data_IF_660372842554
#
_entry.id   IF_660372842554
#
_cell.length_a   1.000
_cell.length_b   1.000
_cell.length_c   1.000
_cell.angle_alpha   90.00
_cell.angle_beta   90.00
_cell.angle_gamma   90.00
#
_symmetry.space_group_name_H-M   'P 1'
#
loop_
_entity.id
_entity.type
_entity.pdbx_description
1 polymer ?
#
# COMPACT_ATOMS: atom_id res chain seq x y z
N UNK A 1 5.53 1.18 -8.96
CA UNK A 1 4.83 0.98 -8.01
C UNK A 1 3.82 0.05 -8.04
N UNK A 2 4.08 -0.72 -7.35
CA UNK A 2 3.12 -2.17 -6.95
C UNK A 2 2.06 -2.50 -5.73
N UNK A 3 1.07 -2.56 -5.64
CA UNK A 3 0.29 -3.03 -4.62
C UNK A 3 0.21 -4.70 -4.67
N UNK A 4 0.74 -5.16 -3.65
CA UNK A 4 0.62 -6.30 -3.12
C UNK A 4 -0.25 -7.13 -2.74
N UNK A 5 -1.00 -8.26 -2.85
CA UNK A 5 -2.33 -9.05 -2.91
C UNK A 5 -2.41 -9.16 -1.51
N UNK A 6 -3.64 -8.64 -0.46
CA UNK A 6 -4.42 -9.02 0.94
C UNK A 6 -3.65 -10.47 0.87
N UNK A 7 -3.23 -10.35 1.91
CA UNK A 7 -2.51 -11.84 2.69
C UNK A 7 -2.63 -11.91 4.48
N UNK A 8 -2.82 -13.24 5.24
CA UNK A 8 -2.56 -13.54 6.15
C UNK A 8 -1.43 -13.07 7.22
N UNK A 9 -1.71 -12.22 7.89
CA UNK A 9 0.02 -11.93 8.17
C UNK A 9 0.71 -12.75 9.46
N UNK A 10 1.91 -13.35 8.96
CA UNK A 10 2.42 -14.56 9.81
C UNK A 10 2.73 -13.96 11.23
N UNK A 11 3.39 -12.13 11.02
CA UNK A 11 3.97 -11.82 12.34
C UNK A 11 3.01 -10.85 12.70
N UNK A 12 1.36 -10.54 12.67
CA UNK A 12 0.43 -10.88 13.42
C UNK A 12 -0.91 -11.42 13.23
N UNK A 13 -0.67 -13.05 13.57
CA UNK A 13 -2.00 -13.57 13.44
C UNK A 13 -3.29 -13.04 13.84
N UNK A 14 -4.21 -13.18 13.24
CA UNK A 14 -5.98 -12.91 12.85
C UNK A 14 -5.55 -11.76 12.09
N UNK A 15 -4.54 -10.69 11.54
CA UNK A 15 -4.97 -9.71 10.64
C UNK A 15 -4.58 -10.03 9.32
N UNK A 16 -5.39 -9.32 8.13
CA UNK A 16 -5.14 -8.96 7.10
C UNK A 16 -4.01 -8.10 6.60
N UNK A 17 -3.43 -8.42 5.84
CA UNK A 17 -2.15 -7.33 5.27
C UNK A 17 -1.77 -7.29 4.20
N UNK A 18 -2.38 -5.73 3.75
CA UNK A 18 -1.53 -5.51 2.30
C UNK A 18 -0.56 -4.31 2.01
N UNK A 19 0.08 -4.43 1.31
CA UNK A 19 1.27 -4.05 0.72
C UNK A 19 1.79 -3.23 -0.26
N UNK A 20 2.02 -1.88 0.02
CA UNK A 20 2.15 -0.82 -1.39
C UNK A 20 4.01 -0.96 -1.23
N UNK A 21 4.23 -1.06 -2.38
CA UNK A 21 5.77 -1.05 -2.74
C UNK A 21 6.31 -0.07 -3.93
N UNK A 22 7.52 1.07 -3.89
CA UNK A 22 7.93 1.69 -4.78
C UNK A 22 9.11 1.78 -4.72
N UNK A 23 10.22 2.21 -5.68
CA UNK A 23 11.30 2.05 -5.98
C UNK A 23 11.70 3.05 -6.75
N UNK A 24 12.53 4.21 -6.15
CA UNK A 24 12.98 5.46 -6.55
C UNK A 24 14.32 4.91 -7.61
N UNK A 25 14.07 5.64 -9.10
CA UNK A 25 15.41 5.45 -9.84
C UNK A 25 16.31 6.40 -9.75
N UNK A 26 15.87 7.78 -9.30
CA UNK A 26 16.91 8.60 -9.02
C UNK A 26 16.58 9.21 -7.26
N UNK A 27 17.90 9.99 -7.02
CA UNK A 27 17.48 10.24 -5.50
C UNK A 27 16.75 11.23 -5.80
N UNK A 28 16.13 11.23 -4.54
CA UNK A 28 14.61 12.60 -4.62
C UNK A 28 15.01 13.43 -3.37
N UNK A 29 14.17 14.10 -2.90
CA UNK A 29 14.45 14.82 -1.92
C UNK A 29 13.57 14.04 -0.68
N UNK A 30 12.22 13.68 -1.11
CA UNK A 30 11.52 13.08 -0.28
C UNK A 30 10.55 11.83 -0.67
N UNK A 31 9.80 11.55 -0.24
CA UNK A 31 9.24 10.16 -0.41
C UNK A 31 7.91 9.71 0.31
N UNK A 32 6.82 9.51 0.33
CA UNK A 32 5.91 8.95 0.91
C UNK A 32 4.97 7.92 -0.43
N UNK A 33 4.75 6.44 0.81
CA UNK A 33 3.99 5.74 0.43
C UNK A 33 2.67 5.47 1.28
N UNK A 34 1.63 5.35 0.27
CA UNK A 34 0.17 5.83 1.58
C UNK A 34 -0.49 3.90 0.44
N UNK A 35 -0.92 3.56 1.48
CA UNK A 35 -1.57 1.78 1.24
C UNK A 35 -3.07 1.65 2.01
N UNK A 36 -3.46 1.57 1.81
CA UNK A 36 -4.91 1.14 2.28
C UNK A 36 -5.40 -0.50 1.75
N UNK A 37 -6.28 -1.02 2.60
CA UNK A 37 -6.78 -2.19 2.26
C UNK A 37 -8.41 -1.94 2.04
N UNK A 38 -9.01 -2.60 0.97
CA UNK A 38 -10.14 -1.97 0.14
C UNK A 38 -10.92 -3.33 0.07
N UNK A 39 -12.06 -3.66 0.98
CA UNK A 39 -13.26 -4.69 0.77
C UNK A 39 -14.56 -4.42 -0.25
N UNK A 40 -14.45 -5.44 -1.12
CA UNK A 40 -15.76 -5.09 -1.90
C UNK A 40 -17.03 -5.24 -0.73
N UNK A 41 -17.97 -4.36 -1.57
CA UNK A 41 -19.40 -4.00 -0.55
C UNK A 41 -20.09 -3.96 -1.75
N UNK A 42 -21.29 -4.82 -1.97
CA UNK A 42 -22.38 -4.11 -3.13
C UNK A 42 -21.64 -3.56 -4.49
N UNK A 43 -20.78 -4.40 -4.60
CA UNK A 43 -19.90 -4.23 -6.11
C UNK A 43 -19.20 -2.98 -6.24
N UNK A 44 -19.22 -2.79 -5.03
CA UNK A 44 -17.74 -1.12 -4.62
C UNK A 44 -16.65 -1.51 -3.87
N UNK A 45 -15.58 -1.07 -4.29
CA UNK A 45 -14.47 -0.90 -3.53
C UNK A 45 -14.41 -0.22 -2.36
N UNK A 46 -14.58 -0.18 -0.91
CA UNK A 46 -13.94 0.46 0.03
C UNK A 46 -13.32 0.44 1.04
N UNK A 47 -12.89 1.42 1.28
CA UNK A 47 -11.22 1.57 2.29
C UNK A 47 -12.18 0.80 3.30
N UNK A 48 -10.99 0.25 3.87
CA UNK A 48 -11.66 -0.47 5.42
C UNK A 48 -9.75 -0.77 6.14
N UNK A 49 -10.32 -0.99 7.91
CA UNK A 49 -8.99 -0.99 8.54
C UNK A 49 -7.74 -0.08 8.71
N UNK A 50 -6.69 -0.07 8.95
CA UNK A 50 -5.81 0.99 9.45
C UNK A 50 -4.96 1.21 7.96
N UNK A 51 -4.91 2.35 7.41
CA UNK A 51 -3.91 2.59 6.70
C UNK A 51 -2.61 2.76 6.63
N UNK A 52 -1.32 2.09 5.92
CA UNK A 52 -0.49 2.38 6.53
C UNK A 52 0.65 4.00 5.83
N UNK A 53 1.25 4.11 5.94
CA UNK A 53 2.04 5.18 5.38
C UNK A 53 3.77 5.01 5.69
N UNK A 54 4.17 5.35 4.37
CA UNK A 54 6.15 5.41 4.69
C UNK A 54 6.55 6.76 4.54
N UNK A 55 6.63 7.65 5.00
CA UNK A 55 7.44 9.25 4.71
C UNK A 55 8.88 8.57 5.18
N UNK A 56 9.52 8.77 3.97
CA UNK A 56 11.38 9.03 3.57
C UNK A 56 11.58 10.30 3.22
N UNK A 57 12.32 10.52 3.72
CA UNK A 57 13.28 11.69 3.57
C UNK A 57 14.97 11.32 2.54
N UNK A 58 14.77 12.34 1.87
CA UNK A 58 16.22 11.48 1.15
C UNK A 58 16.33 10.11 0.42
N UNK A 59 15.29 9.37 -0.05
CA UNK A 59 15.32 8.08 -0.40
C UNK A 59 16.34 8.07 -1.59
N UNK A 60 17.11 6.89 -1.34
CA UNK A 60 18.41 6.63 -2.14
C UNK A 60 17.92 5.70 -3.45
N UNK A 61 18.60 6.05 -4.75
CA UNK A 61 18.10 5.58 -6.08
C UNK A 61 18.31 3.94 -5.86
N UNK A 62 17.36 3.29 -6.32
CA UNK A 62 17.42 1.74 -6.36
C UNK A 62 16.94 1.30 -5.09
N UNK A 63 16.82 1.85 -3.90
CA UNK A 63 15.62 1.09 -3.23
C UNK A 63 14.57 1.03 -3.09
N UNK A 64 14.02 0.34 -2.01
CA UNK A 64 12.39 -0.33 -2.09
C UNK A 64 12.02 0.30 -0.83
N UNK A 65 10.86 0.71 -1.01
CA UNK A 65 10.58 1.60 0.06
C UNK A 65 9.42 1.11 0.02
N UNK A 66 8.38 0.46 1.67
CA UNK A 66 7.24 -0.59 1.73
C UNK A 66 6.49 0.46 2.83
N UNK A 67 5.16 0.76 2.62
CA UNK A 67 4.16 0.45 3.46
C UNK A 67 3.06 -0.68 3.67
N UNK A 68 2.36 -0.75 4.89
CA UNK A 68 1.67 -1.53 4.95
C UNK A 68 0.30 -0.86 5.73
N UNK A 69 -0.84 -1.32 5.23
CA UNK A 69 -2.59 -1.54 6.32
C UNK A 69 -2.37 -2.59 6.61
N UNK A 70 -3.18 -2.57 7.10
CA UNK A 70 -3.76 -3.56 8.04
C UNK A 70 -5.31 -3.73 8.46
N UNK A 71 -5.83 -4.79 8.69
CA UNK A 71 -7.83 -5.07 9.02
C UNK A 71 -7.45 -6.39 9.84
N UNK A 72 -8.54 -6.16 10.83
CA UNK A 72 -8.42 -7.94 11.59
C UNK A 72 -9.28 -8.71 10.85
N UNK A 73 -8.56 -9.78 10.53
CA UNK A 73 -9.16 -10.82 9.96
C UNK A 73 -11.01 -10.91 9.56
N UNK A 74 -11.50 -10.78 8.76
CA UNK A 74 -13.08 -11.00 8.28
C UNK A 74 -13.06 -11.25 7.06
N UNK A 75 -14.49 -11.96 6.98
CA UNK A 75 -14.38 -12.59 5.57
C UNK A 75 -14.75 -11.79 4.82
N UNK A 76 -14.71 -11.34 3.09
CA UNK A 76 -14.72 -11.01 2.03
C UNK A 76 -14.01 -11.04 0.93
N UNK A 77 -14.57 -10.17 0.05
CA UNK A 77 -13.44 -9.95 -1.07
C UNK A 77 -12.34 -8.71 -0.75
N UNK A 78 -11.01 -9.13 -0.93
CA UNK A 78 -10.09 -8.01 -0.55
C UNK A 78 -9.17 -7.42 -1.54
N UNK A 79 -8.69 -6.19 -2.08
CA UNK A 79 -7.78 -5.98 -2.43
C UNK A 79 -6.78 -4.81 -1.65
N UNK A 80 -5.52 -4.58 -2.11
CA UNK A 80 -4.61 -3.64 -1.98
C UNK A 80 -4.83 -2.56 -2.78
N UNK A 81 -5.11 -1.17 -2.48
CA UNK A 81 -5.08 -0.02 -2.79
C UNK A 81 -3.74 0.58 -2.74
N UNK A 82 -2.86 0.92 -3.40
CA UNK A 82 -1.12 2.01 -2.99
C UNK A 82 -1.05 2.96 -3.80
N UNK A 83 -0.64 4.19 -3.42
CA UNK A 83 0.25 5.25 -4.03
C UNK A 83 1.46 5.99 -3.33
N UNK A 84 2.25 6.61 -4.42
CA UNK A 84 3.62 7.25 -3.97
C UNK A 84 3.32 8.77 -4.17
N UNK A 85 3.99 9.57 -3.40
CA UNK A 85 4.24 10.98 -3.65
C UNK A 85 5.37 11.29 -3.36
N UNK A 86 6.36 12.22 -3.79
CA UNK A 86 7.57 12.40 -3.87
C UNK A 86 7.58 14.20 -4.04
N UNK A 87 8.82 14.20 -3.87
CA UNK A 87 9.60 15.90 -4.23
C UNK A 87 10.92 15.74 -4.63
N UNK A 88 11.10 16.05 -5.32
CA UNK A 88 12.40 15.99 -6.67
C UNK A 88 13.35 17.50 -6.80
N UNK A 89 14.21 17.49 -6.26
CA UNK A 89 14.60 19.52 -6.64
C UNK A 89 13.80 19.93 -5.99
N UNK A 90 13.14 20.33 -4.50
CA UNK A 90 12.29 20.92 -4.26
C UNK A 90 11.16 21.01 -4.91
N UNK A 91 10.70 20.42 -6.32
CA UNK A 91 9.14 20.39 -6.61
C UNK A 91 8.66 18.96 -6.60
N UNK A 92 7.23 19.11 -5.59
CA UNK A 92 6.55 17.79 -5.36
C UNK A 92 6.31 17.73 -6.61
N UNK A 93 6.61 16.31 -7.19
CA UNK A 93 5.68 15.45 -7.96
C UNK A 93 4.73 15.02 -7.89
N UNK A 94 3.65 14.83 -9.12
CA UNK A 94 2.69 14.58 -8.80
C UNK A 94 2.40 13.66 -8.47
N UNK A 95 1.23 13.12 -7.10
CA UNK A 95 1.05 12.16 -6.89
C UNK A 95 1.13 10.85 -7.89
N UNK A 96 1.29 9.79 -7.57
CA UNK A 96 0.87 8.56 -8.55
C UNK A 96 -0.07 8.62 -8.14
N UNK A 97 -0.77 7.94 -9.39
CA UNK A 97 -2.50 6.97 -9.58
C UNK A 97 -2.44 5.89 -8.79
N UNK A 98 -3.54 5.93 -7.94
CA UNK A 98 -3.51 4.65 -7.61
C UNK A 98 -3.41 3.70 -8.19
N UNK A 99 -2.51 2.09 -7.14
CA UNK A 99 -2.15 1.13 -8.20
C UNK A 99 -3.04 0.34 -7.15
N UNK A 100 -3.68 -0.97 -7.71
CA UNK A 100 -4.49 -2.07 -7.03
C UNK A 100 -4.57 -2.87 -7.58
N UNK A 101 -3.84 -3.89 -6.32
CA UNK A 101 -3.61 -5.45 -6.52
C UNK A 101 -4.75 -6.24 -7.08
N UNK A 102 -4.35 -7.09 -7.09
CA UNK A 102 -5.51 -8.67 -7.55
C UNK A 102 -6.49 -8.60 -6.40
N UNK A 103 -7.87 -9.15 -6.35
CA UNK A 103 -8.73 -9.43 -5.40
C UNK A 103 -8.60 -10.68 -4.51
N UNK A 104 -8.69 -10.83 -3.58
CA UNK A 104 -8.45 -12.04 -2.54
C UNK A 104 -9.69 -12.48 -1.72
N UNK A 105 -10.12 -13.53 -2.01
CA UNK A 105 -11.30 -13.61 -1.19
C UNK A 105 -10.39 -14.77 -0.06
N UNK A 106 -11.47 -14.15 1.23
CA UNK A 106 -10.89 -14.66 2.42
C UNK A 106 -9.55 -14.78 2.69
N UNK A 107 -8.87 -13.79 2.65
CA UNK A 107 -7.05 -13.63 3.11
C UNK A 107 -6.76 -14.58 4.29
N UNK A 108 -7.37 -15.19 5.29
CA UNK A 108 -7.12 -15.21 6.31
C UNK A 108 -7.70 -17.09 6.80
N UNK A 109 -8.04 -17.40 5.18
CA UNK A 109 -8.43 -19.13 5.66
C UNK A 109 -10.14 -18.92 5.95
#
# INVERSE_FOLDING_TARGET
>A
MEANNPHHSKGSPGWIVGKGRISCTAAIDSLDVLVQLEKKENGKWVAVGTSGSNPVTGPKANEKYTAQGQLQCQPGEFRTAAKGSGVYGGRPSGSMAWQYSGTVTNPCG
#
